data_IF_717664114071
#
_entry.id   IF_717664114071
#
_cell.length_a   1.000
_cell.length_b   1.000
_cell.length_c   1.000
_cell.angle_alpha   90.00
_cell.angle_beta   90.00
_cell.angle_gamma   90.00
#
_symmetry.space_group_name_H-M   'P 1'
#
loop_
_entity.id
_entity.type
_entity.pdbx_description
1 polymer ?
#
# COMPACT_ATOMS: atom_id res chain seq x y z
N UNK A 1 -39.74 -59.48 11.40
CA UNK A 1 -38.47 -59.46 10.70
C UNK A 1 -38.20 -58.10 9.68
N UNK A 2 -38.53 -57.17 10.75
CA UNK A 2 -38.47 -55.97 10.32
C UNK A 2 -36.86 -55.38 10.27
N UNK A 3 -36.32 -54.94 9.44
CA UNK A 3 -35.04 -53.97 9.04
C UNK A 3 -34.67 -52.85 9.26
N UNK A 4 -34.31 -52.25 10.33
CA UNK A 4 -34.09 -50.83 10.23
C UNK A 4 -32.84 -50.68 9.67
N UNK A 5 -33.02 -49.56 8.73
CA UNK A 5 -32.46 -49.20 7.69
C UNK A 5 -31.63 -47.82 8.56
N UNK A 6 -30.99 -47.75 9.20
CA UNK A 6 -30.13 -46.80 9.51
C UNK A 6 -29.72 -46.13 8.56
N UNK A 7 -30.53 -44.49 8.22
CA UNK A 7 -29.92 -43.58 7.45
C UNK A 7 -28.57 -42.75 7.87
N UNK A 8 -27.05 -42.84 7.59
CA UNK A 8 -26.23 -41.82 8.06
C UNK A 8 -26.19 -40.14 7.02
N UNK A 9 -27.18 -39.52 7.79
CA UNK A 9 -26.72 -38.41 6.90
C UNK A 9 -25.44 -37.92 6.99
N UNK A 10 -24.59 -37.75 6.12
CA UNK A 10 -23.32 -37.13 5.79
C UNK A 10 -23.77 -35.30 5.61
N UNK A 11 -23.36 -34.81 6.76
CA UNK A 11 -23.40 -33.49 7.05
C UNK A 11 -22.19 -33.02 6.41
N UNK A 12 -21.84 -32.60 5.00
CA UNK A 12 -21.01 -31.78 4.36
C UNK A 12 -20.63 -30.93 5.17
N UNK A 13 -19.79 -30.39 5.60
CA UNK A 13 -19.66 -28.85 6.28
C UNK A 13 -18.77 -28.38 5.15
N UNK A 14 -19.73 -27.32 4.22
CA UNK A 14 -18.81 -26.60 3.66
C UNK A 14 -18.08 -25.42 3.84
N UNK A 15 -16.84 -25.47 4.27
CA UNK A 15 -16.03 -24.47 4.82
C UNK A 15 -16.47 -23.33 3.39
N UNK A 16 -16.68 -22.56 3.62
CA UNK A 16 -17.03 -21.42 3.07
C UNK A 16 -15.28 -20.48 3.09
N UNK A 17 -14.25 -20.79 2.43
CA UNK A 17 -12.92 -20.15 2.25
C UNK A 17 -13.73 -18.67 1.73
N UNK A 18 -13.38 -18.11 2.69
CA UNK A 18 -13.56 -16.40 1.97
C UNK A 18 -12.27 -16.20 1.46
N UNK A 19 -12.44 -16.00 0.15
CA UNK A 19 -11.91 -15.57 -1.14
C UNK A 19 -11.39 -14.00 -0.37
N UNK A 20 -10.44 -13.52 -0.42
CA UNK A 20 -9.57 -12.00 0.00
C UNK A 20 -9.62 -11.83 -0.99
N UNK A 21 -10.02 -11.36 -1.74
CA UNK A 21 -9.97 -9.57 -2.81
C UNK A 21 -8.95 -9.19 -2.12
N UNK A 22 -7.83 -9.02 -2.38
CA UNK A 22 -6.48 -8.08 -1.83
C UNK A 22 -5.83 -8.55 -0.92
N UNK A 23 -4.09 -8.45 -0.84
CA UNK A 23 -3.26 -8.98 -0.05
C UNK A 23 -3.37 -9.28 1.12
N UNK A 24 -3.96 -10.95 1.42
CA UNK A 24 -4.36 -11.50 2.76
C UNK A 24 -2.88 -11.68 3.03
N UNK A 25 -3.32 -12.66 4.72
CA UNK A 25 -1.96 -12.83 4.97
C UNK A 25 -1.07 -13.84 4.65
N UNK A 26 -1.56 -15.06 3.41
CA UNK A 26 -0.63 -15.74 3.28
C UNK A 26 0.03 -15.27 1.91
N UNK A 27 -0.68 -14.83 1.05
CA UNK A 27 -0.30 -13.39 -0.22
C UNK A 27 0.87 -12.32 0.35
N UNK A 28 0.91 -12.06 1.53
CA UNK A 28 1.64 -10.89 1.78
C UNK A 28 3.17 -11.38 2.52
N UNK A 29 4.65 -10.97 2.17
CA UNK A 29 6.34 -11.27 2.53
C UNK A 29 6.40 -9.70 3.42
N UNK A 30 6.49 -9.27 4.32
CA UNK A 30 7.36 -8.67 5.54
C UNK A 30 8.80 -8.66 5.01
N UNK A 31 9.75 -7.86 4.62
CA UNK A 31 10.87 -7.41 4.79
C UNK A 31 11.39 -6.55 5.41
N UNK A 32 12.03 -7.38 6.36
CA UNK A 32 12.51 -6.68 7.29
C UNK A 32 14.17 -6.37 7.34
N UNK A 33 14.82 -5.41 7.48
CA UNK A 33 16.01 -5.05 8.09
C UNK A 33 17.52 -5.24 9.01
N UNK A 34 17.73 -6.46 8.96
CA UNK A 34 18.37 -6.81 10.37
C UNK A 34 19.14 -5.83 10.86
N UNK A 35 20.00 -4.90 10.01
CA UNK A 35 20.35 -3.67 10.76
C UNK A 35 19.85 -2.68 11.00
N UNK A 36 18.35 -2.95 11.47
CA UNK A 36 17.52 -1.57 11.49
C UNK A 36 16.41 -2.30 13.07
N UNK A 37 17.09 -2.15 14.39
CA UNK A 37 16.33 -2.71 15.59
C UNK A 37 14.56 -2.30 15.14
N UNK A 38 14.27 -1.22 14.95
CA UNK A 38 12.89 -0.30 14.72
C UNK A 38 12.20 -1.55 13.51
N UNK A 39 13.01 -1.56 12.01
CA UNK A 39 12.42 -2.89 11.17
C UNK A 39 11.85 -3.83 11.82
N UNK A 40 12.99 -4.42 12.78
CA UNK A 40 12.43 -5.73 12.61
C UNK A 40 11.73 -6.07 13.78
N UNK A 41 11.15 -5.05 15.07
CA UNK A 41 10.10 -4.44 15.84
C UNK A 41 8.74 -4.77 15.27
N UNK A 42 8.93 -3.42 14.10
CA UNK A 42 7.39 -3.44 13.52
C UNK A 42 6.96 -4.16 12.30
N UNK A 43 8.05 -5.20 11.76
CA UNK A 43 7.88 -6.12 11.11
C UNK A 43 7.35 -7.65 11.87
N UNK A 44 7.53 -7.80 12.69
CA UNK A 44 6.93 -8.70 13.71
C UNK A 44 6.02 -8.19 14.15
N UNK A 45 5.51 -7.07 15.04
CA UNK A 45 4.33 -6.86 15.26
C UNK A 45 3.24 -6.73 13.77
N UNK A 46 3.47 -6.32 13.19
CA UNK A 46 2.97 -6.42 11.66
C UNK A 46 2.52 -8.04 11.49
N UNK A 47 3.10 -8.45 11.19
CA UNK A 47 2.76 -9.84 10.77
C UNK A 47 2.20 -10.79 11.85
N UNK A 48 2.61 -10.23 13.49
CA UNK A 48 1.68 -10.83 14.29
C UNK A 48 0.19 -10.41 14.32
N UNK A 49 0.35 -9.28 14.18
CA UNK A 49 -1.48 -8.48 14.33
C UNK A 49 -2.31 -8.78 12.70
N UNK A 50 -1.66 -9.05 11.96
CA UNK A 50 -2.25 -9.88 10.77
C UNK A 50 -2.32 -11.17 10.09
N UNK A 51 -1.69 -11.93 11.42
CA UNK A 51 -1.75 -13.18 11.09
C UNK A 51 -0.53 -13.99 10.19
N UNK A 52 0.11 -12.79 9.59
CA UNK A 52 1.17 -13.51 8.79
C UNK A 52 2.36 -14.66 9.09
N UNK A 53 2.41 -15.55 8.33
CA UNK A 53 3.05 -16.94 8.62
C UNK A 53 4.98 -16.20 8.99
N UNK A 54 5.33 -16.71 10.49
CA UNK A 54 7.56 -16.27 10.28
C UNK A 54 7.62 -16.44 9.50
N UNK A 55 7.38 -17.98 8.37
CA UNK A 55 8.03 -18.18 7.06
C UNK A 55 7.54 -17.19 6.18
N UNK A 56 6.81 -15.83 6.32
CA UNK A 56 6.91 -14.88 5.06
C UNK A 56 7.60 -13.75 5.74
N UNK A 57 8.61 -13.61 6.63
CA UNK A 57 9.38 -12.85 6.77
C UNK A 57 10.67 -12.91 6.39
N UNK A 58 11.19 -11.91 5.57
CA UNK A 58 12.42 -11.87 4.59
C UNK A 58 13.25 -11.02 5.50
N UNK A 59 14.23 -11.60 5.91
CA UNK A 59 15.53 -11.01 6.67
C UNK A 59 16.15 -10.56 5.59
N UNK A 60 16.24 -9.09 5.63
CA UNK A 60 17.46 -8.56 5.05
C UNK A 60 18.79 -7.70 5.58
N UNK A 61 20.04 -7.55 5.12
CA UNK A 61 20.91 -7.02 5.71
C UNK A 61 21.36 -5.91 4.59
N UNK A 62 20.37 -4.34 4.88
CA UNK A 62 21.04 -3.70 3.88
C UNK A 62 20.86 -2.17 4.89
N UNK A 63 22.27 -1.10 4.25
CA UNK A 63 22.70 -0.22 4.22
C UNK A 63 21.45 0.78 4.66
N UNK A 64 21.91 1.55 6.11
CA UNK A 64 21.27 2.66 6.41
C UNK A 64 21.45 4.16 5.20
N UNK A 65 20.86 4.23 4.21
CA UNK A 65 21.19 5.28 3.19
C UNK A 65 19.95 5.33 2.56
N UNK A 66 19.81 6.82 2.45
CA UNK A 66 18.74 7.29 1.72
C UNK A 66 18.42 7.00 0.34
N UNK A 67 19.31 6.34 -0.51
CA UNK A 67 19.13 6.10 -1.72
C UNK A 67 20.38 5.15 -2.40
N UNK A 68 19.65 3.69 -2.55
CA UNK A 68 20.16 2.60 -2.49
C UNK A 68 21.18 2.83 -4.25
N UNK A 69 21.74 2.45 -4.99
CA UNK A 69 22.38 2.43 -6.30
C UNK A 69 22.06 1.20 -6.93
N UNK A 70 21.76 1.03 -8.23
CA UNK A 70 20.64 0.11 -8.74
C UNK A 70 21.45 -1.60 -8.52
N UNK A 71 22.78 -1.03 -8.60
CA UNK A 71 23.50 -2.72 -8.50
C UNK A 71 23.43 -3.45 -7.36
N UNK A 72 23.43 -2.54 -6.15
CA UNK A 72 23.33 -2.47 -4.73
C UNK A 72 21.55 -3.00 -4.57
N UNK A 73 20.88 -2.44 -5.00
CA UNK A 73 19.39 -2.83 -4.72
C UNK A 73 19.35 -3.99 -5.50
N UNK A 74 19.92 -4.81 -6.55
CA UNK A 74 19.84 -5.67 -7.44
C UNK A 74 20.38 -7.06 -6.26
N UNK A 75 21.46 -6.66 -5.90
CA UNK A 75 22.53 -7.71 -5.05
C UNK A 75 22.03 -7.84 -3.76
N UNK A 76 21.46 -6.25 -2.73
CA UNK A 76 20.87 -6.53 -1.49
C UNK A 76 19.62 -6.66 -1.37
N UNK A 77 18.28 -6.49 -2.14
CA UNK A 77 17.07 -6.31 -1.79
C UNK A 77 16.55 -7.29 -3.21
N UNK A 78 16.46 -6.90 -4.16
CA UNK A 78 15.67 -7.42 -5.35
C UNK A 78 16.31 -9.60 -5.06
N UNK A 79 17.61 -9.66 -5.48
CA UNK A 79 17.41 -11.03 -6.04
C UNK A 79 17.54 -11.72 -4.35
N UNK A 80 17.71 -11.38 -3.38
CA UNK A 80 17.70 -11.92 -2.02
C UNK A 80 16.17 -12.62 -2.24
N UNK A 81 15.33 -11.23 -2.65
CA UNK A 81 13.83 -11.68 -2.40
C UNK A 81 13.39 -12.38 -3.07
N UNK A 82 14.08 -12.43 -4.07
CA UNK A 82 13.05 -13.36 -5.44
C UNK A 82 13.93 -15.16 -5.28
N UNK A 83 15.38 -14.74 -4.77
CA UNK A 83 15.51 -16.23 -4.31
C UNK A 83 14.90 -16.59 -3.17
N UNK A 84 14.23 -16.06 -2.04
CA UNK A 84 13.53 -16.31 -0.81
C UNK A 84 12.34 -16.86 -1.34
N UNK A 85 11.42 -16.32 -2.38
CA UNK A 85 10.36 -16.88 -2.94
C UNK A 85 10.40 -17.93 -4.04
N UNK A 86 11.59 -18.43 -4.26
CA UNK A 86 11.66 -19.76 -5.04
C UNK A 86 12.12 -20.87 -4.54
N UNK A 87 13.08 -20.67 -3.04
CA UNK A 87 13.31 -21.40 -1.92
C UNK A 87 12.47 -21.95 -1.49
N UNK A 88 11.41 -21.12 -1.09
CA UNK A 88 9.94 -21.55 -0.43
C UNK A 88 8.84 -21.68 -0.95
N UNK A 89 8.65 -22.15 -2.28
CA UNK A 89 7.58 -22.20 -3.25
C UNK A 89 6.68 -21.18 -2.92
N UNK A 90 7.16 -19.80 -2.47
CA UNK A 90 6.05 -18.61 -2.49
C UNK A 90 5.64 -18.01 -3.61
N UNK A 91 6.62 -18.08 -4.93
CA UNK A 91 6.47 -17.14 -6.30
C UNK A 91 5.07 -17.00 -6.97
N UNK A 92 4.01 -18.21 -6.51
CA UNK A 92 2.79 -17.86 -7.05
C UNK A 92 1.93 -17.58 -6.25
N UNK A 93 2.45 -17.24 -4.58
CA UNK A 93 1.74 -17.20 -3.59
C UNK A 93 1.46 -15.78 -3.65
N UNK A 94 2.80 -15.30 -3.15
CA UNK A 94 3.07 -13.51 -2.43
C UNK A 94 3.05 -12.81 -3.86
N UNK A 95 1.74 -11.97 -3.69
CA UNK A 95 1.23 -11.11 -4.44
C UNK A 95 1.86 -9.22 -3.87
N UNK A 96 2.04 -9.08 -2.17
CA UNK A 96 2.21 -7.93 -1.52
C UNK A 96 3.89 -7.95 -0.74
N UNK A 97 4.31 -6.98 -0.91
CA UNK A 97 5.44 -6.91 0.10
C UNK A 97 5.08 -5.84 0.87
N UNK A 98 5.73 -5.70 2.11
CA UNK A 98 6.14 -4.79 2.68
C UNK A 98 6.85 -4.51 3.44
N UNK A 99 7.13 -3.78 3.14
CA UNK A 99 9.13 -2.99 3.47
C UNK A 99 8.62 -2.53 4.95
N UNK A 100 9.19 -3.16 6.03
CA UNK A 100 9.37 -2.13 7.39
C UNK A 100 10.91 -1.25 7.49
N UNK A 101 11.49 -1.37 6.82
CA UNK A 101 12.95 -0.29 7.06
C UNK A 101 12.74 1.18 6.64
N UNK A 102 13.03 1.99 7.18
CA UNK A 102 12.79 3.01 6.61
C UNK A 102 13.73 3.71 6.04
N UNK A 103 15.11 3.16 5.32
CA UNK A 103 15.82 3.70 4.66
C UNK A 103 16.39 2.00 4.04
N UNK A 104 16.82 2.47 2.24
CA UNK A 104 16.55 3.01 1.34
C UNK A 104 15.00 2.85 0.87
N UNK A 105 14.41 4.49 0.53
CA UNK A 105 13.32 4.59 0.08
C UNK A 105 13.55 4.78 -1.61
N UNK A 106 14.85 5.25 -2.09
CA UNK A 106 14.88 5.55 -3.52
C UNK A 106 16.24 4.48 -4.22
N UNK A 107 15.92 4.05 -5.46
CA UNK A 107 16.97 3.54 -6.12
C UNK A 107 17.25 4.30 -7.13
N UNK A 108 18.29 4.48 -6.93
CA UNK A 108 19.30 5.89 -8.10
C UNK A 108 19.78 4.63 -9.22
N UNK A 109 19.01 4.66 -10.18
CA UNK A 109 19.67 4.69 -11.92
C UNK A 109 20.44 5.23 -11.99
N UNK A 110 21.07 5.01 -13.56
CA UNK A 110 21.50 6.46 -15.19
C UNK A 110 20.54 7.26 -14.75
N UNK A 111 21.08 8.66 -13.88
CA UNK A 111 20.48 9.72 -13.93
C UNK A 111 19.08 9.84 -13.38
N UNK A 112 18.95 8.74 -12.74
CA UNK A 112 17.30 9.26 -12.44
C UNK A 112 17.27 8.41 -10.63
N UNK A 113 16.23 9.16 -9.97
CA UNK A 113 16.06 8.02 -8.87
C UNK A 113 14.22 7.76 -8.63
N UNK A 114 14.12 6.32 -8.18
CA UNK A 114 13.22 6.07 -8.57
C UNK A 114 12.64 5.22 -7.19
N UNK A 115 11.39 5.46 -6.54
CA UNK A 115 10.93 4.90 -5.52
C UNK A 115 11.12 3.26 -5.08
N UNK A 116 11.61 2.91 -4.43
CA UNK A 116 11.76 1.45 -3.53
C UNK A 116 10.34 0.40 -4.34
N UNK A 117 9.16 1.08 -3.79
CA UNK A 117 8.01 0.27 -4.17
C UNK A 117 7.55 0.37 -5.64
N UNK A 118 7.76 1.35 -6.27
CA UNK A 118 7.61 1.42 -7.28
C UNK A 118 8.53 0.92 -8.03
N UNK A 119 9.77 0.68 -7.81
CA UNK A 119 11.40 -0.47 -8.54
C UNK A 119 10.55 -1.45 -8.78
N UNK A 120 9.84 -2.12 -7.28
CA UNK A 120 9.04 -3.56 -7.27
C UNK A 120 7.93 -3.66 -7.90
N UNK A 121 7.15 -2.94 -8.04
CA UNK A 121 6.23 -2.80 -8.62
C UNK A 121 6.16 -2.75 -10.55
N UNK A 122 6.69 -1.56 -10.78
CA UNK A 122 6.55 -1.36 -12.04
C UNK A 122 8.23 -1.51 -12.92
N UNK A 123 9.24 -2.17 -12.10
CA UNK A 123 10.27 -1.70 -12.31
C UNK A 123 10.88 -0.39 -12.42
N UNK A 124 11.84 0.21 -12.83
CA UNK A 124 12.43 1.12 -12.92
C UNK A 124 12.20 1.98 -14.39
N UNK A 125 11.32 3.28 -14.49
CA UNK A 125 10.52 4.66 -15.11
C UNK A 125 11.76 4.73 -15.69
N UNK A 126 11.96 4.55 -17.34
CA UNK A 126 12.94 5.22 -18.30
C UNK A 126 12.22 6.37 -18.33
N UNK A 127 12.56 7.80 -17.59
CA UNK A 127 12.55 9.37 -18.67
C UNK A 127 13.35 8.80 -19.81
N UNK A 128 12.66 9.64 -20.45
CA UNK A 128 13.03 10.12 -22.06
C UNK A 128 13.25 11.88 -21.46
N UNK A 129 13.92 12.43 -21.69
CA UNK A 129 14.07 13.89 -21.90
C UNK A 129 13.44 14.18 -22.75
N UNK A 130 12.16 14.28 -22.97
CA UNK A 130 11.13 15.04 -23.78
C UNK A 130 11.22 16.46 -23.34
N UNK A 131 11.44 17.65 -24.31
CA UNK A 131 11.11 18.57 -24.30
C UNK A 131 10.07 19.32 -23.53
N UNK A 132 8.91 18.47 -23.61
CA UNK A 132 7.30 18.68 -23.23
C UNK A 132 7.09 18.32 -21.64
N UNK A 133 7.99 17.42 -20.85
CA UNK A 133 7.88 17.51 -19.83
C UNK A 133 6.99 15.48 -20.07
N UNK A 134 6.85 15.33 -21.08
CA UNK A 134 6.26 13.89 -21.37
C UNK A 134 6.60 12.92 -20.74
N UNK A 135 6.23 12.86 -19.37
CA UNK A 135 6.96 11.34 -18.40
C UNK A 135 6.35 10.09 -19.67
N UNK A 136 7.30 9.20 -20.29
CA UNK A 136 7.19 8.23 -20.90
C UNK A 136 6.91 7.34 -20.04
N UNK A 137 6.19 6.40 -19.39
CA UNK A 137 6.18 5.21 -18.25
C UNK A 137 6.81 4.17 -19.39
N UNK A 138 7.87 3.84 -18.41
CA UNK A 138 8.32 2.21 -18.82
C UNK A 138 7.18 1.51 -19.55
N UNK A 139 5.83 1.71 -19.39
CA UNK A 139 4.77 0.54 -19.76
C UNK A 139 3.50 1.60 -19.04
N UNK A 140 2.49 0.95 -19.74
CA UNK A 140 1.19 1.36 -19.39
C UNK A 140 1.03 0.50 -17.93
N UNK A 141 0.37 1.20 -17.39
CA UNK A 141 -0.25 0.02 -16.26
C UNK A 141 -1.65 -0.67 -16.49
N UNK A 142 -1.05 -2.20 -16.95
CA UNK A 142 -2.40 -2.95 -17.36
C UNK A 142 -3.49 -3.24 -16.35
N UNK A 143 -3.30 -2.90 -15.56
CA UNK A 143 -4.50 -2.98 -14.28
C UNK A 143 -4.86 -1.94 -14.16
N UNK A 144 -4.30 -0.41 -14.77
CA UNK A 144 -5.62 0.92 -15.15
C UNK A 144 -6.53 0.94 -15.56
N UNK A 145 -7.84 0.56 -15.06
CA UNK A 145 -9.29 0.45 -15.49
C UNK A 145 -9.57 -1.29 -15.34
N UNK A 146 -8.39 -1.84 -15.36
CA UNK A 146 -9.18 -3.63 -15.23
C UNK A 146 -9.73 -3.83 -14.19
N UNK A 147 -10.89 -4.77 -14.50
CA UNK A 147 -11.51 -5.69 -13.53
C UNK A 147 -11.26 -6.99 -12.93
N UNK A 148 -9.87 -7.09 -14.28
CA UNK A 148 -8.98 -8.51 -13.44
C UNK A 148 -8.29 -8.57 -12.43
N UNK A 149 -8.85 -9.62 -11.50
CA UNK A 149 -7.80 -9.63 -10.15
C UNK A 149 -6.43 -9.27 -10.24
N UNK A 150 -5.86 -8.73 -9.41
CA UNK A 150 -4.39 -8.90 -9.00
C UNK A 150 -4.13 -10.18 -8.46
N UNK A 151 -3.01 -10.69 -9.27
CA UNK A 151 -2.31 -11.86 -8.54
C UNK A 151 -0.84 -11.96 -8.79
N UNK A 152 -0.34 -12.81 -8.13
CA UNK A 152 1.23 -12.80 -8.08
C UNK A 152 1.52 -13.37 -9.58
N UNK A 153 0.96 -14.41 -10.37
CA UNK A 153 1.00 -14.87 -11.67
C UNK A 153 1.01 -13.85 -12.80
N UNK A 154 1.06 -12.74 -12.67
CA UNK A 154 0.58 -12.02 -13.90
C UNK A 154 1.94 -11.56 -14.92
N UNK A 155 1.62 -11.65 -15.57
CA UNK A 155 2.25 -11.70 -17.06
C UNK A 155 3.91 -10.46 -16.88
N UNK A 156 3.48 -9.61 -16.43
CA UNK A 156 4.41 -8.11 -15.79
C UNK A 156 4.91 -8.51 -14.94
N UNK A 157 5.32 -9.76 -14.14
CA UNK A 157 6.09 -9.72 -12.48
C UNK A 157 5.56 -8.92 -11.39
N UNK A 158 4.95 -8.08 -11.77
CA UNK A 158 4.42 -6.93 -10.60
C UNK A 158 3.91 -7.60 -9.31
N UNK A 159 4.91 -6.62 -8.25
CA UNK A 159 3.99 -7.26 -6.76
C UNK A 159 3.63 -5.69 -5.99
N UNK A 160 2.63 -5.80 -5.18
CA UNK A 160 2.22 -4.55 -4.81
C UNK A 160 3.35 -4.21 -3.81
N UNK A 161 3.30 -3.34 -3.54
CA UNK A 161 4.59 -3.04 -2.67
C UNK A 161 4.13 -1.59 -1.51
N UNK A 162 4.18 -1.86 -0.35
CA UNK A 162 4.10 -0.68 0.45
C UNK A 162 5.62 -0.43 1.84
N UNK A 163 5.68 0.45 2.18
CA UNK A 163 6.57 0.84 3.30
C UNK A 163 5.76 1.43 4.05
N UNK A 164 5.72 0.70 5.40
CA UNK A 164 5.39 0.62 7.02
C UNK A 164 6.36 0.55 7.87
N UNK A 165 6.86 2.25 7.83
CA UNK A 165 8.03 2.79 8.77
C UNK A 165 6.99 4.04 9.36
N UNK A 166 7.50 5.04 10.47
CA UNK A 166 7.18 6.07 11.03
C UNK A 166 8.47 6.56 12.15
N UNK A 167 8.28 7.18 12.57
CA UNK A 167 9.63 7.37 13.44
C UNK A 167 9.58 6.45 14.66
N UNK A 168 8.66 6.56 15.09
CA UNK A 168 8.44 5.56 16.49
C UNK A 168 7.63 4.03 16.12
N UNK A 169 8.08 3.29 16.68
CA UNK A 169 7.34 2.20 16.96
C UNK A 169 6.13 2.08 17.36
N UNK A 170 5.55 3.05 18.46
CA UNK A 170 4.24 3.45 18.77
C UNK A 170 3.79 3.96 18.01
N UNK A 171 3.93 4.75 16.95
CA UNK A 171 3.27 5.62 15.94
C UNK A 171 3.19 4.22 15.08
N UNK A 172 4.09 3.45 14.57
CA UNK A 172 3.83 2.44 14.04
C UNK A 172 2.95 1.36 14.47
N UNK A 173 2.55 0.96 15.84
CA UNK A 173 1.86 0.02 16.08
C UNK A 173 -0.27 0.67 16.14
N UNK A 174 0.26 2.20 16.22
CA UNK A 174 -1.33 2.61 16.26
C UNK A 174 -1.49 2.85 15.15
N UNK A 175 -1.36 3.51 13.87
CA UNK A 175 -1.38 3.07 12.71
C UNK A 175 -1.95 1.30 12.48
N UNK A 176 -1.49 0.36 12.26
CA UNK A 176 -1.14 -0.92 12.53
C UNK A 176 -2.68 -1.47 13.11
N UNK A 177 -2.80 -1.05 13.94
CA UNK A 177 -3.71 -1.24 15.47
C UNK A 177 -4.92 -0.54 14.76
N UNK A 178 -5.39 0.95 14.01
CA UNK A 178 -6.34 1.75 13.84
C UNK A 178 -6.94 0.82 12.58
N UNK A 179 -5.76 0.46 11.38
CA UNK A 179 -5.72 0.19 10.67
C UNK A 179 -6.74 -1.52 10.28
N UNK A 180 -6.61 -2.40 11.49
CA UNK A 180 -6.51 -3.41 11.78
C UNK A 180 -8.46 -2.96 12.49
N UNK A 181 -8.87 -2.36 13.30
CA UNK A 181 -9.77 -1.78 13.76
C UNK A 181 -10.77 -1.19 12.27
N UNK A 182 -10.08 -0.96 11.37
CA UNK A 182 -11.10 -0.92 10.47
C UNK A 182 -11.85 -1.90 9.11
N UNK A 183 -10.80 -3.34 10.02
CA UNK A 183 -11.08 -4.25 8.61
C UNK A 183 -12.61 -4.83 8.88
N UNK A 184 -13.06 -4.84 7.19
CA UNK A 184 -14.50 -4.78 7.44
C UNK A 184 -15.21 -4.54 7.72
N UNK A 185 -15.10 -3.32 8.22
CA UNK A 185 -15.63 -1.37 8.57
C UNK A 185 -16.46 -1.17 7.43
N UNK A 186 -16.72 -0.58 7.34
CA UNK A 186 -17.52 0.70 6.64
C UNK A 186 -17.60 2.05 7.23
N UNK A 187 -16.35 2.98 7.33
CA UNK A 187 -16.24 3.60 9.26
C UNK A 187 -17.26 5.15 7.78
N UNK A 188 -17.93 5.46 8.84
CA UNK A 188 -19.00 6.90 8.59
C UNK A 188 -18.09 8.03 8.60
N UNK A 189 -17.92 8.63 7.32
CA UNK A 189 -16.96 9.75 7.42
C UNK A 189 -17.40 10.75 6.25
N UNK A 190 -16.62 11.87 6.31
CA UNK A 190 -16.39 13.32 5.35
C UNK A 190 -15.13 12.60 4.33
N UNK A 191 -14.90 12.69 3.22
CA UNK A 191 -13.88 13.00 2.41
C UNK A 191 -13.57 13.75 1.74
N UNK A 192 -12.78 14.35 1.73
CA UNK A 192 -12.32 16.20 1.89
C UNK A 192 -11.10 16.11 0.39
N UNK A 193 -11.59 16.34 -0.30
CA UNK A 193 -10.69 17.23 -1.30
C UNK A 193 -10.54 18.27 -1.53
N UNK A 194 -8.97 19.00 -1.34
CA UNK A 194 -8.81 20.61 -0.90
C UNK A 194 -7.73 21.17 -2.68
N UNK A 195 -8.62 21.78 -2.81
CA UNK A 195 -7.72 22.86 -3.99
C UNK A 195 -7.22 24.18 -2.83
N UNK A 196 -5.31 23.84 -3.35
CA UNK A 196 -4.77 25.09 -2.68
C UNK A 196 -4.08 25.95 -3.67
N UNK A 197 -3.09 26.93 -2.40
CA UNK A 197 -2.79 27.94 -3.35
C UNK A 197 -1.71 27.89 -4.17
N UNK A 198 -0.96 25.93 -3.78
CA UNK A 198 -0.34 25.88 -4.98
C UNK A 198 -1.02 25.18 -5.65
N UNK A 199 -0.96 25.71 -6.72
CA UNK A 199 -1.56 25.57 -7.87
C UNK A 199 -0.73 24.50 -9.02
N UNK A 200 0.38 23.89 -8.93
CA UNK A 200 1.07 22.87 -9.39
C UNK A 200 1.23 21.57 -8.66
N UNK A 201 0.69 21.57 -7.29
CA UNK A 201 0.39 20.15 -6.87
C UNK A 201 -1.39 19.86 -6.42
N UNK A 202 -1.89 21.07 -7.28
CA UNK A 202 -3.43 20.50 -7.34
C UNK A 202 -3.88 19.58 -8.19
N UNK A 203 -3.01 19.11 -8.60
CA UNK A 203 -2.84 17.71 -9.92
C UNK A 203 -4.01 16.63 -10.14
N UNK A 204 -4.43 16.38 -8.37
CA UNK A 204 -5.37 15.75 -8.40
C UNK A 204 -6.67 16.16 -7.91
N UNK A 205 -6.77 17.56 -8.21
CA UNK A 205 -8.18 17.92 -8.32
C UNK A 205 -8.79 17.62 -9.15
N UNK A 206 -8.22 17.46 -10.61
CA UNK A 206 -9.27 17.15 -11.82
C UNK A 206 -10.14 16.08 -11.88
N UNK A 207 -9.26 15.28 -11.27
CA UNK A 207 -9.68 13.82 -10.55
C UNK A 207 -10.79 14.34 -10.13
N UNK A 208 -10.98 14.42 -9.10
CA UNK A 208 -12.21 14.76 -8.43
C UNK A 208 -13.44 15.82 -9.22
N UNK A 209 -13.37 15.93 -10.11
CA UNK A 209 -14.53 16.77 -10.49
C UNK A 209 -15.55 16.33 -11.05
N UNK A 210 -16.44 16.63 -10.49
CA UNK A 210 -17.91 16.20 -10.16
C UNK A 210 -18.90 15.33 -11.20
N UNK A 211 -18.52 15.03 -12.33
CA UNK A 211 -19.39 14.32 -12.66
C UNK A 211 -18.88 12.77 -12.23
N UNK A 212 -17.63 12.08 -12.36
CA UNK A 212 -17.64 10.67 -12.65
C UNK A 212 -16.96 9.95 -11.12
N UNK A 213 -16.70 10.66 -10.53
CA UNK A 213 -16.32 10.21 -8.89
C UNK A 213 -17.36 10.28 -8.40
N UNK A 214 -17.98 12.15 -8.38
CA UNK A 214 -18.77 11.81 -7.07
C UNK A 214 -20.56 10.63 -7.54
N UNK A 215 -20.35 10.55 -8.68
CA UNK A 215 -21.36 9.76 -9.01
C UNK A 215 -20.72 8.09 -8.54
N UNK A 216 -19.48 7.48 -8.69
CA UNK A 216 -19.13 6.30 -8.14
C UNK A 216 -19.46 6.49 -6.63
N UNK A 217 -19.16 7.37 -5.72
CA UNK A 217 -19.04 8.11 -4.44
C UNK A 217 -20.38 8.19 -4.15
N UNK A 218 -21.21 8.51 -4.78
CA UNK A 218 -22.86 8.98 -3.74
C UNK A 218 -23.28 7.21 -3.72
N UNK A 219 -22.97 6.16 -4.86
CA UNK A 219 -23.18 4.99 -4.56
C UNK A 219 -23.02 4.83 -3.52
N UNK A 220 -21.78 4.50 -2.82
CA UNK A 220 -21.20 4.66 -1.88
C UNK A 220 -21.37 4.73 -0.27
N UNK A 221 -22.07 5.64 -0.37
CA UNK A 221 -22.92 6.62 0.76
C UNK A 221 -22.17 7.28 1.81
N UNK A 222 -20.49 7.64 0.67
CA UNK A 222 -19.90 8.22 1.24
C UNK A 222 -20.12 9.74 1.29
N UNK A 223 -19.91 10.39 2.55
CA UNK A 223 -20.01 11.84 2.11
C UNK A 223 -18.63 12.66 1.35
N UNK A 224 -19.26 13.72 0.55
CA UNK A 224 -17.61 14.22 -0.16
C UNK A 224 -17.76 15.54 0.41
N UNK A 225 -16.68 16.38 0.60
CA UNK A 225 -16.35 17.93 0.27
C UNK A 225 -15.19 18.33 -0.17
N UNK A 226 -15.88 19.69 -1.41
CA UNK A 226 -14.53 20.10 -2.07
C UNK A 226 -14.79 21.31 -1.50
N UNK A 227 -13.29 21.93 -0.98
CA UNK A 227 -12.94 23.09 -0.48
C UNK A 227 -11.87 23.66 -1.21
N UNK A 228 -11.71 25.03 -1.24
CA UNK A 228 -10.56 26.02 -1.85
C UNK A 228 -10.01 26.60 -0.59
N UNK A 229 -9.03 25.91 0.33
CA UNK A 229 -8.57 25.79 0.95
C UNK A 229 -7.09 25.16 1.35
N UNK A 230 -6.11 25.96 1.78
CA UNK A 230 -4.63 25.55 2.19
C UNK A 230 -4.60 24.40 3.13
N UNK A 231 -5.69 24.50 3.95
CA UNK A 231 -5.72 23.62 4.91
C UNK A 231 -7.43 22.87 5.43
N UNK A 232 -7.10 21.88 6.19
CA UNK A 232 -8.16 21.14 6.97
C UNK A 232 -8.01 21.25 8.69
N UNK A 233 -8.55 21.68 9.45
CA UNK A 233 -8.83 22.56 10.65
C UNK A 233 -10.06 21.79 11.39
N UNK A 234 -10.08 21.45 12.48
CA UNK A 234 -10.98 20.63 13.73
C UNK A 234 -12.19 20.09 13.19
N UNK A 235 -11.81 19.06 12.02
CA UNK A 235 -12.98 18.38 11.61
C UNK A 235 -12.75 16.77 12.07
N UNK A 236 -14.06 16.80 12.47
CA UNK A 236 -14.53 15.20 13.07
C UNK A 236 -14.75 14.34 11.64
N UNK A 237 -14.55 12.81 12.46
CA UNK A 237 -15.08 11.91 11.15
C UNK A 237 -14.34 11.54 9.74
N UNK A 238 -12.92 12.47 9.75
CA UNK A 238 -12.28 12.30 8.55
C UNK A 238 -11.55 11.13 8.13
N UNK A 239 -12.75 10.72 6.98
CA UNK A 239 -12.55 9.52 6.04
C UNK A 239 -11.16 9.74 5.22
N UNK A 240 -11.40 10.78 4.92
CA UNK A 240 -10.23 11.14 3.77
C UNK A 240 -9.92 11.96 3.31
N UNK A 241 -8.53 12.59 3.26
CA UNK A 241 -7.86 13.97 3.46
C UNK A 241 -7.40 13.93 1.86
N UNK A 242 -7.30 14.70 1.13
CA UNK A 242 -6.44 14.80 -0.07
C UNK A 242 -6.27 16.40 -0.52
N UNK A 243 -4.78 16.18 -0.91
CA UNK A 243 -4.24 18.12 -0.87
C UNK A 243 -3.07 18.08 -2.09
N UNK A 244 -3.32 19.59 -2.15
CA UNK A 244 -2.41 19.59 -3.39
C UNK A 244 -0.99 20.51 -2.76
N UNK A 245 -0.97 20.61 -0.93
CA UNK A 245 0.01 21.70 -0.70
C UNK A 245 1.08 20.38 0.06
N UNK A 246 2.54 20.76 0.00
CA UNK A 246 3.65 20.11 0.33
C UNK A 246 3.64 20.01 1.73
N UNK A 247 3.07 20.70 2.78
CA UNK A 247 3.21 20.48 4.07
C UNK A 247 1.63 21.12 4.78
N UNK A 248 0.75 20.16 4.64
CA UNK A 248 -0.49 20.12 5.06
C UNK A 248 -0.14 20.68 6.54
N UNK A 249 -0.72 22.45 7.24
CA UNK A 249 -0.88 22.71 8.19
C UNK A 249 -2.10 21.96 8.86
N UNK A 250 -2.02 22.10 10.04
CA UNK A 250 -3.19 21.78 11.49
C UNK A 250 -3.72 19.81 10.93
N UNK A 251 -2.63 19.07 10.18
CA UNK A 251 -3.36 18.07 10.25
C UNK A 251 -3.72 17.56 11.35
N UNK A 252 -2.80 17.15 12.06
CA UNK A 252 -3.33 16.68 13.61
C UNK A 252 -4.21 17.27 14.24
N UNK A 253 -4.86 18.79 14.38
CA UNK A 253 -5.82 19.20 14.88
C UNK A 253 -7.45 18.05 14.79
N UNK A 254 -7.35 17.51 13.15
CA UNK A 254 -8.41 16.63 12.85
C UNK A 254 -8.98 15.43 12.97
N UNK A 255 -9.76 14.84 13.40
CA UNK A 255 -10.38 13.87 14.15
C UNK A 255 -10.11 12.60 12.73
N UNK A 256 -9.28 11.50 12.54
CA UNK A 256 -9.71 10.87 10.98
C UNK A 256 -9.75 9.46 11.73
N UNK A 257 -11.36 8.71 11.34
CA UNK A 257 -11.65 7.32 11.66
C UNK A 257 -10.45 6.25 11.08
N UNK A 258 -10.45 5.40 12.29
CA UNK A 258 -9.75 4.41 11.91
C UNK A 258 -9.92 3.81 10.45
N UNK A 259 -8.93 3.55 9.44
CA UNK A 259 -9.07 3.31 8.35
C UNK A 259 -8.77 4.61 6.90
N UNK A 260 -9.01 5.82 7.96
CA UNK A 260 -9.02 6.94 6.79
C UNK A 260 -7.51 6.94 6.08
N UNK A 261 -8.12 7.61 4.81
CA UNK A 261 -6.83 7.58 3.86
C UNK A 261 -6.41 8.99 3.84
N UNK A 262 -5.29 9.68 3.61
CA UNK A 262 -4.37 10.84 3.64
C UNK A 262 -3.39 11.08 2.70
N UNK A 263 -3.79 11.65 1.45
CA UNK A 263 -2.21 11.75 0.61
C UNK A 263 -2.26 13.44 0.26
N UNK A 264 -0.89 13.25 0.15
CA UNK A 264 -0.38 14.69 -0.74
C UNK A 264 0.55 14.78 -1.64
N UNK A 265 0.06 15.96 -2.17
CA UNK A 265 1.07 16.10 -3.11
C UNK A 265 2.33 16.74 -3.13
N UNK A 266 3.67 15.98 -2.61
CA UNK A 266 4.72 16.74 -2.50
C UNK A 266 6.39 15.98 -2.92
N UNK A 267 7.27 16.58 -3.03
CA UNK A 267 8.24 15.42 -3.45
C UNK A 267 9.35 15.11 -2.09
N UNK A 268 8.76 15.45 -1.17
CA UNK A 268 9.51 15.41 0.24
C UNK A 268 8.65 14.79 1.26
N UNK A 269 7.55 13.88 0.75
CA UNK A 269 7.10 12.92 1.67
C UNK A 269 7.78 11.81 1.97
N UNK A 270 7.43 11.00 3.43
CA UNK A 270 8.02 10.35 3.82
C UNK A 270 9.59 10.27 4.69
#
# INVERSE_FOLDING_TARGET
MQRLLHGMWWVTILIAHQVWAGGGPLQTLVIVNDNETQSLAIGRYYAAQRGIPDAHILHLNIPDTAIIRLNDYGSQILTPTLAFLAEHDLADQISTFVFTFRRPYRVRTAGQENGITSAFYYGFKNYTSSPDCQLVPAGENTYAGSETAFTPDNAEGYRLSAILTLDTLAEAQTIIDRSLAADYTRPAGTAYALYTSDSFRNVRWPQFDESQFLQRLVKSDIQTEFRFSDFLFSESNVLSCVTGLAQPPFISSNDFVPGAIADHVTSFGG
#
